data_IF_686767826152
#
_entry.id   IF_686767826152
#
_cell.length_a   1.000
_cell.length_b   1.000
_cell.length_c   1.000
_cell.angle_alpha   90.00
_cell.angle_beta   90.00
_cell.angle_gamma   90.00
#
_symmetry.space_group_name_H-M   'P 1'
#
loop_
_entity.id
_entity.type
_entity.pdbx_description
1 polymer ?
#
# COMPACT_ATOMS: atom_id res chain seq x y z
N UNK A 1 -15.09 34.74 -78.25
CA UNK A 1 -15.43 35.58 -77.21
C UNK A 1 -15.87 34.67 -75.97
N UNK A 2 -15.10 33.94 -75.98
CA UNK A 2 -15.52 32.42 -74.74
C UNK A 2 -13.61 32.61 -73.74
N UNK A 3 -13.58 33.33 -73.47
CA UNK A 3 -12.49 32.85 -72.39
C UNK A 3 -12.12 33.82 -70.97
N UNK A 4 -13.08 34.98 -70.63
CA UNK A 4 -13.21 35.25 -69.12
C UNK A 4 -14.14 34.57 -68.61
N UNK A 5 -15.20 34.00 -69.06
CA UNK A 5 -16.12 32.86 -67.82
C UNK A 5 -16.18 31.96 -67.02
N UNK A 6 -14.18 31.40 -67.34
CA UNK A 6 -13.83 29.93 -66.15
C UNK A 6 -13.43 30.71 -65.08
N UNK A 7 -12.86 32.03 -64.97
CA UNK A 7 -12.20 32.81 -63.84
C UNK A 7 -13.12 33.09 -62.67
N UNK A 8 -14.35 33.01 -62.66
CA UNK A 8 -14.99 33.56 -61.70
C UNK A 8 -15.77 32.39 -60.88
N UNK A 9 -16.17 30.79 -62.21
CA UNK A 9 -16.33 29.52 -61.82
C UNK A 9 -15.33 29.10 -60.36
N UNK A 10 -14.25 29.43 -61.01
CA UNK A 10 -13.06 28.66 -59.70
C UNK A 10 -13.06 29.16 -58.37
N UNK A 11 -12.97 30.66 -58.37
CA UNK A 11 -13.29 31.41 -57.43
C UNK A 11 -14.60 30.85 -56.50
N UNK A 12 -15.68 30.50 -56.85
CA UNK A 12 -16.97 29.95 -56.15
C UNK A 12 -16.87 29.11 -55.65
N UNK A 13 -16.06 27.80 -56.41
CA UNK A 13 -15.87 26.50 -56.17
C UNK A 13 -15.09 26.23 -54.40
N UNK A 14 -13.76 27.36 -54.80
CA UNK A 14 -13.20 27.20 -53.94
C UNK A 14 -13.71 27.65 -52.47
N UNK A 15 -14.13 28.90 -52.38
CA UNK A 15 -14.90 29.16 -51.51
C UNK A 15 -16.23 28.44 -50.52
N UNK A 16 -16.87 27.44 -51.61
CA UNK A 16 -17.75 26.68 -50.90
C UNK A 16 -17.16 25.08 -50.50
N UNK A 17 -15.94 24.54 -50.71
CA UNK A 17 -14.74 23.69 -50.76
C UNK A 17 -14.29 24.12 -49.17
N UNK A 18 -13.76 25.55 -48.68
CA UNK A 18 -14.02 26.05 -47.53
C UNK A 18 -14.36 26.11 -46.75
N UNK A 19 -15.90 26.54 -46.89
CA UNK A 19 -16.94 26.41 -45.64
C UNK A 19 -17.31 25.26 -45.58
N UNK A 20 -17.36 24.26 -46.68
CA UNK A 20 -17.50 22.36 -46.52
C UNK A 20 -16.41 22.30 -45.36
N UNK A 21 -15.06 22.46 -45.28
CA UNK A 21 -13.91 22.16 -44.64
C UNK A 21 -13.94 22.53 -43.33
N UNK A 22 -14.42 23.93 -43.24
CA UNK A 22 -14.73 24.74 -41.89
C UNK A 22 -16.22 24.06 -40.99
N UNK A 23 -17.67 23.66 -41.69
CA UNK A 23 -18.14 23.00 -41.08
C UNK A 23 -17.75 21.74 -40.91
N UNK A 24 -16.99 20.85 -41.88
CA UNK A 24 -16.41 19.52 -41.12
C UNK A 24 -15.96 19.07 -39.79
N UNK A 25 -14.72 20.44 -40.28
CA UNK A 25 -13.74 20.89 -38.73
C UNK A 25 -14.79 21.19 -37.42
N UNK A 26 -15.62 21.72 -37.35
CA UNK A 26 -16.61 22.73 -36.75
C UNK A 26 -17.53 21.07 -36.17
N UNK A 27 -17.71 19.99 -36.88
CA UNK A 27 -18.58 18.72 -36.54
C UNK A 27 -18.08 17.73 -35.68
N UNK A 28 -16.07 18.13 -36.44
CA UNK A 28 -15.03 17.05 -35.64
C UNK A 28 -14.40 17.57 -34.47
N UNK A 29 -15.48 18.00 -33.53
CA UNK A 29 -15.09 18.24 -32.14
C UNK A 29 -14.60 16.53 -31.60
N UNK A 30 -13.17 16.35 -31.00
CA UNK A 30 -13.06 15.36 -30.30
C UNK A 30 -13.93 15.55 -29.45
N UNK A 31 -15.06 15.19 -28.31
CA UNK A 31 -14.99 14.56 -27.17
C UNK A 31 -14.44 13.68 -26.78
N UNK A 32 -13.33 14.35 -25.86
CA UNK A 32 -12.36 13.22 -25.28
C UNK A 32 -13.64 12.94 -24.25
N UNK A 33 -14.33 12.30 -23.78
CA UNK A 33 -15.36 11.83 -22.84
C UNK A 33 -14.05 11.03 -21.75
N UNK A 34 -13.37 12.13 -20.88
CA UNK A 34 -12.74 10.95 -20.13
C UNK A 34 -13.76 10.88 -18.90
N UNK A 35 -14.30 9.39 -18.90
CA UNK A 35 -14.79 8.75 -17.77
C UNK A 35 -14.89 8.89 -16.53
N UNK A 36 -15.02 9.86 -15.59
CA UNK A 36 -14.64 9.97 -14.42
C UNK A 36 -14.80 8.96 -14.11
N UNK A 37 -13.15 8.31 -13.50
CA UNK A 37 -13.53 7.01 -12.74
C UNK A 37 -13.99 7.50 -11.09
N UNK A 38 -14.83 7.06 -10.84
CA UNK A 38 -15.45 7.26 -9.05
C UNK A 38 -14.85 6.20 -8.87
N UNK A 39 -13.69 6.49 -7.97
CA UNK A 39 -12.72 5.66 -6.75
C UNK A 39 -13.51 4.95 -5.46
N UNK A 40 -13.63 3.88 -5.83
CA UNK A 40 -14.56 3.31 -4.80
C UNK A 40 -13.62 3.28 -3.45
N UNK A 41 -13.76 3.75 -2.28
CA UNK A 41 -13.03 3.77 -1.34
C UNK A 41 -13.02 2.65 -0.34
N UNK A 42 -14.43 2.08 -0.14
CA UNK A 42 -15.21 1.47 0.36
C UNK A 42 -14.14 -0.15 0.64
N UNK A 43 -13.54 -0.81 -0.50
CA UNK A 43 -12.67 -1.33 -0.53
C UNK A 43 -10.90 -0.99 -0.50
N UNK A 44 -10.35 0.10 -0.14
CA UNK A 44 -9.21 0.83 -0.17
C UNK A 44 -8.25 -0.37 0.86
N UNK A 45 -8.65 -0.13 2.09
CA UNK A 45 -8.97 -0.73 3.25
C UNK A 45 -8.01 -2.31 3.07
N UNK A 46 -9.13 -2.98 2.27
CA UNK A 46 -8.79 -4.61 2.02
C UNK A 46 -7.93 -4.82 0.71
N UNK A 47 -7.94 -4.06 -0.04
CA UNK A 47 -6.40 -4.04 -1.35
C UNK A 47 -5.02 -3.90 -0.31
N UNK A 48 -5.12 -3.18 0.32
CA UNK A 48 -4.10 -2.73 1.15
C UNK A 48 -3.55 -3.64 2.12
N UNK A 49 -4.81 -4.20 3.06
CA UNK A 49 -4.25 -5.46 3.61
C UNK A 49 -3.90 -6.68 2.93
N UNK A 50 -4.85 -6.84 1.60
CA UNK A 50 -3.94 -8.07 0.78
C UNK A 50 -2.78 -8.04 0.42
N UNK A 51 -1.93 -6.53 -0.13
CA UNK A 51 -1.07 -6.66 -0.09
C UNK A 51 0.13 -6.30 1.14
N UNK A 52 -0.33 -6.07 1.98
CA UNK A 52 0.85 -5.86 3.08
C UNK A 52 0.76 -6.95 4.12
N UNK A 53 -0.11 -7.83 3.97
CA UNK A 53 -0.74 -9.09 5.14
C UNK A 53 0.36 -9.79 4.68
N UNK A 54 1.09 -10.79 3.44
CA UNK A 54 1.91 -11.35 3.47
C UNK A 54 3.49 -10.87 3.87
N UNK A 55 3.67 -9.32 4.65
CA UNK A 55 5.42 -8.91 4.64
C UNK A 55 5.20 -8.69 6.14
N UNK A 56 4.11 -8.67 6.64
CA UNK A 56 3.87 -8.89 8.32
C UNK A 56 4.33 -10.09 8.97
N UNK A 57 4.90 -10.40 10.08
CA UNK A 57 5.58 -11.47 10.47
C UNK A 57 5.03 -11.64 12.17
N UNK A 58 4.59 -12.20 13.18
CA UNK A 58 5.38 -12.41 14.15
C UNK A 58 6.24 -13.28 15.13
N UNK A 59 7.19 -12.42 15.77
CA UNK A 59 7.93 -12.77 16.71
C UNK A 59 7.89 -13.01 17.65
N UNK A 60 8.01 -14.09 18.22
CA UNK A 60 7.66 -14.08 19.75
C UNK A 60 9.09 -15.63 20.31
N UNK A 61 9.40 -14.77 21.35
CA UNK A 61 10.84 -14.86 21.88
C UNK A 61 10.79 -15.67 23.26
N UNK A 62 10.77 -16.79 23.47
CA UNK A 62 10.62 -17.33 24.78
C UNK A 62 12.24 -17.66 24.93
N UNK A 63 12.84 -16.91 26.08
CA UNK A 63 14.14 -16.93 26.63
C UNK A 63 13.81 -17.81 27.84
N UNK A 64 14.50 -19.38 27.78
CA UNK A 64 14.68 -19.67 28.59
C UNK A 64 15.87 -19.06 29.68
N UNK A 65 15.69 -18.58 30.73
CA UNK A 65 17.08 -17.96 31.79
C UNK A 65 17.16 -19.07 32.71
N UNK A 66 18.33 -19.79 32.65
CA UNK A 66 18.82 -20.20 34.08
C UNK A 66 19.19 -19.24 34.87
N UNK A 67 18.23 -18.69 35.95
CA UNK A 67 18.27 -17.87 37.30
C UNK A 67 19.26 -18.96 38.01
N UNK A 68 19.95 -18.80 38.69
CA UNK A 68 20.40 -19.12 40.09
C UNK A 68 19.88 -18.73 41.24
N UNK A 69 19.31 -19.52 42.24
CA UNK A 69 18.59 -19.93 43.06
C UNK A 69 19.07 -18.50 43.82
N UNK A 70 18.49 -17.22 44.60
CA UNK A 70 19.11 -16.74 45.04
C UNK A 70 19.13 -17.15 46.87
N UNK A 71 18.64 -18.25 47.15
CA UNK A 71 18.45 -19.24 48.43
C UNK A 71 20.06 -19.67 48.58
N UNK A 72 20.28 -19.74 47.33
CA UNK A 72 21.99 -20.94 47.43
C UNK A 72 23.34 -20.25 48.70
N UNK A 73 23.28 -18.83 48.24
CA UNK A 73 24.68 -18.65 49.07
C UNK A 73 24.22 -18.90 50.29
N UNK A 74 23.26 -18.80 51.04
CA UNK A 74 22.79 -18.94 52.62
C UNK A 74 22.85 -20.58 52.90
N UNK A 75 22.46 -21.15 52.05
CA UNK A 75 22.37 -22.76 52.13
C UNK A 75 23.54 -23.34 53.15
N UNK A 76 24.71 -22.90 52.95
CA UNK A 76 25.95 -23.34 53.97
C UNK A 76 26.64 -22.93 55.12
N UNK A 77 25.30 -21.26 55.46
CA UNK A 77 25.15 -21.27 56.85
C UNK A 77 24.58 -21.69 58.01
N UNK A 78 24.84 -21.98 59.06
CA UNK A 78 24.74 -22.78 60.17
C UNK A 78 23.32 -21.87 60.82
N UNK A 79 23.43 -20.43 60.91
CA UNK A 79 22.18 -19.67 61.08
C UNK A 79 21.14 -19.69 60.95
N UNK A 80 21.22 -19.49 59.18
CA UNK A 80 20.48 -19.85 58.53
C UNK A 80 19.10 -20.73 58.28
N UNK A 81 19.87 -22.57 58.44
CA UNK A 81 19.41 -22.82 58.36
C UNK A 81 18.64 -23.34 59.93
N UNK A 82 18.81 -23.28 60.81
CA UNK A 82 18.30 -22.88 61.92
C UNK A 82 16.91 -21.99 62.42
N UNK A 83 17.07 -20.97 61.86
CA UNK A 83 15.88 -20.13 61.71
C UNK A 83 15.01 -20.29 60.93
N UNK A 84 15.29 -20.34 59.64
CA UNK A 84 14.22 -20.57 58.66
C UNK A 84 14.16 -21.66 57.73
N UNK A 85 14.61 -22.72 58.04
CA UNK A 85 14.27 -24.46 57.64
C UNK A 85 14.40 -24.36 56.26
N UNK A 86 15.23 -23.81 55.48
CA UNK A 86 15.69 -24.20 54.07
C UNK A 86 15.16 -25.42 53.81
N UNK A 87 14.58 -25.74 53.11
CA UNK A 87 14.33 -27.17 51.84
C UNK A 87 15.93 -27.11 51.28
N UNK A 88 16.13 -28.39 50.99
CA UNK A 88 16.87 -29.04 49.66
C UNK A 88 16.09 -28.26 48.25
N UNK A 89 16.53 -27.13 48.12
CA UNK A 89 16.11 -26.58 46.58
C UNK A 89 17.26 -27.14 45.38
N UNK A 90 16.64 -26.85 44.24
CA UNK A 90 17.68 -27.24 42.98
C UNK A 90 18.41 -26.18 42.99
N UNK A 91 19.82 -25.93 42.47
CA UNK A 91 20.59 -25.33 42.50
C UNK A 91 20.17 -24.13 41.34
N UNK A 92 19.37 -24.39 40.60
CA UNK A 92 19.01 -23.71 39.03
C UNK A 92 17.57 -23.69 38.82
N UNK A 93 16.85 -23.22 38.56
CA UNK A 93 15.08 -23.01 38.27
C UNK A 93 14.94 -22.64 36.57
N UNK A 94 14.40 -23.26 36.33
CA UNK A 94 13.52 -23.05 34.80
C UNK A 94 12.71 -22.02 34.68
N UNK A 95 12.95 -20.64 34.25
CA UNK A 95 12.13 -19.47 33.95
C UNK A 95 11.42 -19.26 32.83
N UNK A 96 10.05 -19.88 32.38
CA UNK A 96 9.95 -19.82 31.34
C UNK A 96 9.31 -18.33 30.84
#
# INVERSE_FOLDING_TARGET
MVLLRHRGQDMMEKRLIFFFFLISSLIFLPSHTQAERVIDLSTAIVEVAKKAIPAVVHIEVTERKEVPNPFLPFQTDPFFRRFFGLPNMPKKFKQE
#
